data_IF_056451827139
#
_entry.id   IF_056451827139
#
_cell.length_a   1.000
_cell.length_b   1.000
_cell.length_c   1.000
_cell.angle_alpha   90.00
_cell.angle_beta   90.00
_cell.angle_gamma   90.00
#
_symmetry.space_group_name_H-M   'P 1'
#
loop_
_entity.id
_entity.type
_entity.pdbx_description
1 polymer ?
#
# COMPACT_ATOMS: atom_id res chain seq x y z
N UNK A 1 57.30 -3.36 29.01
CA UNK A 1 57.85 -4.62 28.49
C UNK A 1 56.57 -5.22 28.83
N UNK A 2 56.32 -6.18 27.58
CA UNK A 2 55.67 -7.16 27.28
C UNK A 2 56.05 -8.46 27.86
N UNK A 3 55.87 -9.75 27.58
CA UNK A 3 54.74 -10.50 26.52
C UNK A 3 53.19 -11.68 27.47
N UNK A 4 52.55 -11.46 26.36
CA UNK A 4 51.93 -12.77 25.14
C UNK A 4 52.52 -14.17 25.50
N UNK A 5 51.38 -15.13 25.26
CA UNK A 5 50.47 -15.35 24.75
C UNK A 5 49.22 -16.21 25.07
N UNK A 6 48.44 -16.69 24.66
CA UNK A 6 48.19 -17.52 23.53
C UNK A 6 46.53 -17.33 23.35
N UNK A 7 46.05 -17.86 21.83
CA UNK A 7 44.48 -17.88 21.31
C UNK A 7 44.28 -17.57 19.92
N UNK A 8 44.80 -18.19 19.02
CA UNK A 8 44.66 -18.07 17.37
C UNK A 8 42.83 -18.23 16.59
N UNK A 9 42.18 -17.97 15.84
CA UNK A 9 40.70 -17.77 15.44
C UNK A 9 40.77 -19.18 14.05
N UNK A 10 39.52 -19.09 13.94
CA UNK A 10 38.70 -18.91 12.85
C UNK A 10 38.03 -17.96 12.18
N UNK A 11 37.23 -17.66 11.39
CA UNK A 11 37.83 -17.81 9.68
C UNK A 11 36.43 -17.02 9.06
N UNK A 12 37.01 -15.72 8.46
CA UNK A 12 36.40 -14.92 7.56
C UNK A 12 35.98 -15.69 6.48
N UNK A 13 34.90 -15.71 5.93
CA UNK A 13 33.75 -15.54 5.12
C UNK A 13 33.61 -14.14 4.18
N UNK A 14 34.24 -14.06 3.03
CA UNK A 14 33.65 -13.28 1.41
C UNK A 14 32.40 -13.63 1.17
N UNK A 15 31.90 -12.66 0.34
CA UNK A 15 30.71 -13.21 0.11
C UNK A 15 30.92 -13.32 -2.22
N UNK A 16 30.35 -14.52 -1.81
CA UNK A 16 30.00 -15.22 -3.54
C UNK A 16 28.93 -13.88 -4.10
N UNK A 17 29.52 -13.56 -5.25
CA UNK A 17 29.23 -12.44 -6.73
C UNK A 17 29.05 -13.48 -7.90
N UNK A 18 28.15 -13.75 -8.48
CA UNK A 18 28.65 -14.41 -9.77
C UNK A 18 28.08 -15.46 -10.20
N UNK A 19 26.38 -15.02 -10.77
CA UNK A 19 25.87 -16.42 -11.35
C UNK A 19 26.32 -16.67 -12.84
N UNK A 20 27.17 -17.53 -13.62
CA UNK A 20 27.72 -17.87 -14.97
C UNK A 20 27.04 -18.68 -15.24
N UNK A 21 26.49 -18.39 -16.67
CA UNK A 21 25.82 -19.81 -17.78
C UNK A 21 26.65 -20.18 -18.60
N UNK A 22 26.47 -21.41 -18.74
CA UNK A 22 26.91 -22.18 -19.32
C UNK A 22 25.58 -23.24 -20.13
N UNK A 23 25.57 -23.03 -21.70
CA UNK A 23 25.30 -23.74 -22.59
C UNK A 23 25.71 -24.80 -23.11
N UNK A 24 24.77 -26.14 -23.38
CA UNK A 24 25.45 -27.38 -24.55
C UNK A 24 25.76 -28.44 -24.17
N UNK A 25 24.91 -29.08 -24.72
CA UNK A 25 24.97 -30.53 -25.66
C UNK A 25 24.05 -31.67 -25.49
N UNK A 26 23.24 -32.07 -26.60
CA UNK A 26 22.63 -33.27 -27.13
C UNK A 26 22.79 -34.77 -26.69
N UNK A 27 22.17 -35.21 -26.53
CA UNK A 27 22.11 -36.98 -26.88
C UNK A 27 21.05 -37.63 -26.95
N UNK A 28 20.17 -38.64 -27.58
CA UNK A 28 18.58 -38.60 -28.33
C UNK A 28 17.75 -39.60 -27.85
N UNK A 29 16.63 -38.92 -27.74
CA UNK A 29 15.30 -39.79 -28.32
C UNK A 29 14.71 -41.08 -27.04
N UNK A 30 13.57 -41.34 -26.27
CA UNK A 30 13.07 -42.09 -26.07
C UNK A 30 10.67 -41.53 -26.03
N UNK A 31 10.15 -41.94 -26.98
CA UNK A 31 8.97 -41.66 -26.70
C UNK A 31 8.71 -42.32 -25.74
N UNK A 32 7.48 -41.49 -25.17
CA UNK A 32 6.27 -41.98 -23.75
C UNK A 32 5.44 -40.67 -23.51
N UNK A 33 4.22 -41.02 -23.00
CA UNK A 33 3.02 -40.74 -23.31
C UNK A 33 2.53 -39.58 -23.36
N UNK A 34 1.58 -39.03 -23.98
CA UNK A 34 0.82 -37.48 -23.95
C UNK A 34 0.40 -37.40 -22.27
N UNK A 35 1.50 -37.07 -21.23
CA UNK A 35 0.54 -35.97 -20.18
C UNK A 35 0.98 -34.82 -20.77
N UNK A 36 -0.76 -34.37 -20.83
CA UNK A 36 -1.54 -33.49 -20.54
C UNK A 36 -0.79 -32.95 -19.03
N UNK A 37 -0.37 -32.09 -19.28
CA UNK A 37 0.27 -31.57 -17.69
C UNK A 37 -1.39 -30.85 -17.58
N UNK A 38 -1.98 -30.68 -16.18
CA UNK A 38 -2.95 -29.61 -15.82
C UNK A 38 -2.42 -28.00 -16.42
N UNK A 39 -2.90 -27.70 -17.05
CA UNK A 39 -3.00 -26.13 -17.35
C UNK A 39 -2.40 -25.65 -15.89
N UNK A 40 -1.32 -25.38 -15.65
CA UNK A 40 -0.63 -24.72 -13.94
C UNK A 40 -1.64 -23.47 -14.35
N UNK A 41 -2.88 -23.51 -13.33
CA UNK A 41 -3.39 -21.91 -13.69
C UNK A 41 -2.72 -20.88 -13.47
N UNK A 42 -2.10 -19.91 -14.02
CA UNK A 42 -1.16 -19.07 -13.98
C UNK A 42 -1.75 -18.69 -12.84
N UNK A 43 -0.90 -18.22 -11.52
CA UNK A 43 -1.22 -17.40 -10.01
C UNK A 43 -2.26 -16.32 -10.37
N UNK A 44 -3.28 -16.14 -10.06
CA UNK A 44 -4.61 -15.27 -10.22
C UNK A 44 -3.33 -14.11 -10.10
N UNK A 45 -3.91 -12.62 -11.41
CA UNK A 45 -3.33 -11.67 -11.20
C UNK A 45 -3.64 -11.31 -9.74
N UNK A 46 -2.75 -10.49 -9.02
CA UNK A 46 -3.12 -10.27 -7.95
C UNK A 46 -3.81 -9.04 -7.52
N UNK A 47 -3.16 -8.08 -8.59
CA UNK A 47 -3.60 -7.00 -8.39
C UNK A 47 -5.14 -6.84 -9.10
N UNK A 48 -5.88 -7.57 -9.80
CA UNK A 48 -6.98 -8.06 -10.60
C UNK A 48 -7.80 -8.39 -9.55
N UNK A 49 -7.82 -9.70 -8.50
CA UNK A 49 -8.05 -10.07 -6.93
C UNK A 49 -8.50 -9.15 -6.29
N UNK A 50 -7.03 -8.04 -5.86
CA UNK A 50 -7.69 -7.30 -4.92
C UNK A 50 -8.92 -5.94 -5.42
N UNK A 51 -8.52 -5.66 -6.87
CA UNK A 51 -9.60 -4.57 -7.32
C UNK A 51 -11.09 -5.67 -7.30
N UNK A 52 -10.87 -6.46 -8.14
CA UNK A 52 -12.31 -7.44 -8.04
C UNK A 52 -12.94 -7.18 -6.50
N UNK A 53 -12.20 -7.72 -5.18
CA UNK A 53 -12.57 -7.81 -3.61
C UNK A 53 -12.94 -6.42 -3.19
N UNK A 54 -12.04 -5.07 -3.75
CA UNK A 54 -12.54 -4.00 -3.25
C UNK A 54 -13.89 -3.63 -4.09
N UNK A 55 -14.34 -3.78 -5.41
CA UNK A 55 -15.49 -3.16 -5.74
C UNK A 55 -16.43 -4.28 -5.56
N UNK A 56 -16.38 -5.35 -4.92
CA UNK A 56 -17.68 -6.23 -4.55
C UNK A 56 -18.25 -5.52 -2.84
N UNK A 57 -17.06 -5.05 -2.36
CA UNK A 57 -17.37 -4.57 -0.60
C UNK A 57 -17.83 -2.91 -0.89
N UNK A 58 -17.30 -2.28 -2.01
CA UNK A 58 -17.46 -0.71 -1.81
C UNK A 58 -19.01 -0.87 -2.81
N UNK A 59 -19.40 -1.83 -3.57
CA UNK A 59 -20.94 -1.93 -3.79
C UNK A 59 -21.93 -2.73 -3.47
N UNK A 60 -21.33 -3.21 -2.29
CA UNK A 60 -22.16 -3.01 -0.70
C UNK A 60 -22.60 -2.08 0.09
N UNK A 61 -21.37 -1.67 0.72
CA UNK A 61 -21.31 -0.31 1.12
C UNK A 61 -22.51 0.64 0.43
N UNK A 62 -22.29 0.79 -0.12
CA UNK A 62 -23.02 1.64 -1.53
C UNK A 62 -24.51 1.84 -1.33
N UNK A 63 -24.76 0.68 -1.78
CA UNK A 63 -26.16 -0.16 -1.81
C UNK A 63 -26.88 -0.34 -0.12
N UNK A 64 -26.16 0.31 0.58
CA UNK A 64 -26.91 0.31 2.45
C UNK A 64 -26.73 1.54 2.62
N UNK A 65 -25.76 2.70 1.86
CA UNK A 65 -25.90 3.97 2.32
C UNK A 65 -25.07 4.27 2.89
N UNK A 66 -23.62 3.61 3.42
CA UNK A 66 -22.71 3.56 4.11
C UNK A 66 -21.71 4.66 3.36
N UNK A 67 -21.37 6.11 4.06
CA UNK A 67 -20.25 6.88 4.09
C UNK A 67 -19.00 6.09 4.23
N UNK A 68 -18.14 6.05 2.92
CA UNK A 68 -16.78 5.96 3.26
C UNK A 68 -15.78 6.01 1.57
N UNK A 69 -13.87 6.23 2.23
CA UNK A 69 -13.51 6.28 1.07
C UNK A 69 -12.50 5.16 0.64
N UNK A 70 -12.10 4.71 -0.38
CA UNK A 70 -10.90 3.95 -0.86
C UNK A 70 -9.54 4.82 -0.31
N UNK A 71 -8.63 3.80 0.04
CA UNK A 71 -7.34 4.42 0.69
C UNK A 71 -6.49 3.55 0.37
N UNK A 72 -4.74 3.66 1.03
CA UNK A 72 -3.97 2.84 0.33
C UNK A 72 -3.56 3.16 -0.79
N UNK A 73 -3.13 1.68 -1.15
CA UNK A 73 -2.70 0.96 -2.53
C UNK A 73 -3.49 1.32 -3.33
N UNK A 74 -5.05 1.00 -3.25
CA UNK A 74 -5.63 1.37 -4.33
C UNK A 74 -6.45 2.39 -4.69
N UNK A 75 -6.31 3.31 -3.73
CA UNK A 75 -6.58 4.74 -4.11
C UNK A 75 -5.60 5.44 -4.68
N UNK A 76 -4.17 4.91 -4.69
CA UNK A 76 -3.12 5.00 -5.42
C UNK A 76 -3.57 4.82 -6.87
N UNK A 77 -4.19 3.81 -7.10
CA UNK A 77 -4.01 3.26 -8.33
C UNK A 77 -5.21 3.90 -8.65
N UNK A 78 -6.39 4.17 -8.08
CA UNK A 78 -7.64 4.95 -8.79
C UNK A 78 -7.21 6.22 -8.94
N UNK A 79 -5.62 6.57 -8.22
CA UNK A 79 -5.48 8.37 -9.36
C UNK A 79 -4.18 8.20 -10.50
N UNK A 80 -4.45 6.84 -10.97
CA UNK A 80 -3.86 6.41 -12.17
C UNK A 80 -1.93 6.25 -11.53
N UNK A 81 -2.16 5.73 -10.36
CA UNK A 81 -0.87 4.84 -10.24
C UNK A 81 -0.84 3.33 -10.98
N UNK A 82 0.61 2.95 -11.05
CA UNK A 82 1.24 2.17 -11.76
C UNK A 82 1.94 0.86 -11.16
N UNK A 83 2.20 1.16 -9.55
CA UNK A 83 2.53 0.38 -8.83
C UNK A 83 1.95 -1.27 -8.41
N UNK A 84 2.07 -1.66 -7.82
CA UNK A 84 1.56 -3.34 -7.49
C UNK A 84 1.02 -2.73 -6.66
N UNK A 85 -0.64 -3.14 -6.45
CA UNK A 85 -1.34 -3.02 -5.69
C UNK A 85 -0.72 -3.91 -4.02
N UNK A 86 -0.43 -3.20 -2.96
CA UNK A 86 -0.56 -3.81 -1.72
C UNK A 86 -1.30 -5.02 -1.06
N UNK A 87 -1.21 -5.95 -0.38
CA UNK A 87 -1.81 -7.19 -0.12
C UNK A 87 -3.52 -7.25 -0.03
N UNK A 88 -3.86 -5.91 0.31
CA UNK A 88 -5.07 -5.82 0.96
C UNK A 88 -5.66 -4.89 0.27
N UNK A 89 -7.49 -4.57 0.10
CA UNK A 89 -7.88 -2.99 -0.02
C UNK A 89 -8.25 -2.36 1.21
N UNK A 90 -7.80 -0.81 1.18
CA UNK A 90 -8.39 0.05 2.51
C UNK A 90 -9.27 0.52 2.18
N UNK A 91 -10.82 0.96 2.95
CA UNK A 91 -11.62 1.75 3.12
C UNK A 91 -11.69 2.03 4.16
N UNK A 92 -11.82 3.73 4.15
CA UNK A 92 -11.78 4.24 5.48
C UNK A 92 -13.31 4.85 5.51
N UNK A 93 -13.95 4.50 6.92
CA UNK A 93 -15.52 4.82 7.74
C UNK A 93 -15.16 5.74 8.69
N UNK A 94 -16.56 6.18 9.08
CA UNK A 94 -16.18 6.67 10.50
C UNK A 94 -16.52 6.02 11.49
N UNK A 95 -15.96 6.12 12.80
CA UNK A 95 -16.09 5.60 14.08
C UNK A 95 -17.15 5.05 14.30
N UNK A 96 -18.25 6.10 14.17
CA UNK A 96 -19.22 5.89 14.26
C UNK A 96 -20.33 4.83 13.67
N UNK A 97 -19.98 4.98 12.38
CA UNK A 97 -20.33 3.65 11.48
C UNK A 97 -19.96 2.05 11.34
N UNK A 98 -18.57 2.05 12.37
CA UNK A 98 -18.14 1.21 12.14
C UNK A 98 -19.13 -0.43 12.58
N UNK A 99 -20.00 -0.22 13.68
CA UNK A 99 -20.85 -1.48 13.42
C UNK A 99 -22.14 -1.47 12.66
N UNK A 100 -22.10 -0.61 12.19
CA UNK A 100 -23.07 -0.78 11.30
C UNK A 100 -22.56 -0.92 9.87
N UNK A 101 -21.77 -0.79 9.31
CA UNK A 101 -21.03 -1.18 8.37
C UNK A 101 -20.54 -2.53 8.49
N UNK A 102 -19.98 -3.53 9.94
CA UNK A 102 -19.66 -4.71 9.86
C UNK A 102 -21.26 -5.53 9.95
N UNK A 103 -21.75 -4.88 10.45
CA UNK A 103 -23.11 -5.71 10.63
C UNK A 103 -23.63 -6.05 9.29
N UNK A 104 -23.58 -4.70 8.01
CA UNK A 104 -24.15 -5.03 6.36
C UNK A 104 -22.90 -6.36 5.94
N UNK A 105 -21.93 -6.35 6.24
CA UNK A 105 -20.74 -7.20 5.73
C UNK A 105 -20.75 -8.58 6.06
N UNK A 106 -21.12 -8.88 7.41
CA UNK A 106 -21.80 -10.10 7.99
C UNK A 106 -23.32 -10.47 7.04
N UNK A 107 -24.26 -9.70 7.16
CA UNK A 107 -25.61 -9.95 6.37
C UNK A 107 -25.26 -10.01 4.93
N UNK A 108 -24.09 -9.60 4.28
CA UNK A 108 -23.71 -9.81 2.56
C UNK A 108 -23.07 -11.21 2.70
N UNK A 109 -22.54 -11.99 3.80
CA UNK A 109 -22.22 -12.97 4.27
C UNK A 109 -20.51 -12.97 3.89
N UNK A 110 -20.11 -11.77 3.95
CA UNK A 110 -18.44 -11.83 4.50
C UNK A 110 -18.06 -11.76 5.70
N UNK A 111 -17.14 -12.74 6.11
CA UNK A 111 -16.88 -12.64 7.29
C UNK A 111 -16.33 -11.33 7.43
N UNK A 112 -16.43 -11.04 8.86
CA UNK A 112 -15.75 -9.43 9.70
C UNK A 112 -15.19 -10.37 11.15
N UNK A 113 -13.41 -9.97 11.49
CA UNK A 113 -13.04 -10.02 12.04
C UNK A 113 -12.18 -9.05 12.93
N UNK A 114 -12.69 -8.63 14.14
CA UNK A 114 -11.56 -7.64 14.70
C UNK A 114 -9.85 -8.16 15.20
N UNK A 115 -9.17 -7.41 14.32
CA UNK A 115 -7.37 -7.73 15.05
C UNK A 115 -7.20 -7.51 15.83
N UNK A 116 -6.42 -7.79 17.13
CA UNK A 116 -5.73 -7.09 17.96
C UNK A 116 -5.65 -5.36 17.66
N UNK A 117 -5.60 -5.15 16.27
CA UNK A 117 -5.66 -3.23 16.17
C UNK A 117 -6.55 -1.98 16.20
N UNK A 118 -6.60 -1.38 17.82
CA UNK A 118 -7.86 -1.03 18.11
C UNK A 118 -8.07 0.12 16.79
N UNK A 119 -7.49 0.44 15.69
CA UNK A 119 -7.86 1.30 14.91
C UNK A 119 -8.64 0.86 13.37
N UNK A 120 -8.87 -0.15 13.32
CA UNK A 120 -9.24 -1.13 11.92
C UNK A 120 -10.05 -2.27 12.25
N UNK A 121 -11.24 -2.97 11.92
CA UNK A 121 -11.72 -4.42 11.24
C UNK A 121 -11.50 -4.61 10.32
N UNK A 122 -11.27 -5.94 10.11
CA UNK A 122 -10.83 -7.00 8.68
C UNK A 122 -11.99 -7.75 8.30
N UNK A 123 -12.28 -7.21 6.82
CA UNK A 123 -12.86 -8.28 6.64
C UNK A 123 -12.48 -8.97 5.38
N UNK A 124 -12.69 -10.29 4.71
CA UNK A 124 -12.30 -11.66 4.04
C UNK A 124 -13.59 -11.15 2.48
N UNK A 125 -12.63 -11.01 1.58
CA UNK A 125 -13.49 -10.89 -0.08
C UNK A 125 -13.01 -11.61 -0.78
N UNK A 126 -13.51 -12.71 -1.34
CA UNK A 126 -12.87 -13.00 -3.01
C UNK A 126 -11.72 -13.95 -2.20
N UNK A 127 -11.11 -14.32 -0.81
CA UNK A 127 -9.67 -14.49 -0.55
C UNK A 127 -8.77 -13.75 -0.04
N UNK A 128 -9.34 -12.04 -0.70
CA UNK A 128 -8.48 -11.09 -0.43
C UNK A 128 -8.88 -10.27 1.03
N UNK A 129 -8.04 -9.63 1.50
CA UNK A 129 -8.53 -8.73 3.11
C UNK A 129 -8.43 -7.52 2.75
N UNK A 130 -9.61 -7.10 3.92
CA UNK A 130 -9.83 -5.67 3.59
C UNK A 130 -10.04 -5.08 4.73
N UNK A 131 -9.29 -3.68 4.91
CA UNK A 131 -9.06 -3.09 6.48
C UNK A 131 -10.41 -2.21 5.99
N UNK A 132 -10.92 -2.30 7.05
CA UNK A 132 -11.84 -1.03 7.40
C UNK A 132 -11.35 0.07 8.75
N UNK A 133 -10.50 1.02 8.29
CA UNK A 133 -9.95 1.75 8.72
C UNK A 133 -10.73 2.81 9.41
N UNK A 134 -10.72 3.20 10.76
CA UNK A 134 -11.58 3.77 11.43
C UNK A 134 -10.83 5.39 12.07
N UNK A 135 -9.82 4.83 12.27
CA UNK A 135 -8.68 5.90 12.89
C UNK A 135 -7.43 6.04 11.42
N UNK A 136 -7.20 6.62 10.51
CA UNK A 136 -6.00 7.02 9.82
C UNK A 136 -5.29 7.97 10.25
N UNK A 137 -4.13 6.65 10.40
CA UNK A 137 -2.72 7.89 11.06
C UNK A 137 -2.99 8.24 12.40
N UNK A 138 -3.43 7.83 13.23
CA UNK A 138 -3.56 7.84 14.66
C UNK A 138 -4.68 9.26 14.82
N UNK A 139 -5.54 9.59 14.25
CA UNK A 139 -6.96 10.27 13.79
C UNK A 139 -7.61 9.60 13.69
N UNK A 140 -9.00 10.41 13.93
CA UNK A 140 -10.23 9.13 13.40
C UNK A 140 -10.62 10.00 11.98
N UNK A 141 -10.92 8.93 11.27
CA UNK A 141 -11.53 9.40 9.71
C UNK A 141 -13.14 10.03 10.47
N UNK A 142 -12.89 11.35 9.54
CA UNK A 142 -14.17 12.31 9.69
C UNK A 142 -15.12 12.63 8.52
N UNK A 143 -16.08 13.00 9.08
CA UNK A 143 -17.03 13.53 7.81
C UNK A 143 -16.24 14.31 6.49
N UNK A 144 -15.31 15.45 7.28
CA UNK A 144 -14.51 16.19 6.45
C UNK A 144 -13.92 15.43 5.46
N UNK A 145 -12.65 14.44 6.18
CA UNK A 145 -12.18 13.86 5.28
C UNK A 145 -12.33 12.75 4.89
N UNK A 146 -14.00 12.26 4.49
CA UNK A 146 -14.67 11.41 3.55
C UNK A 146 -15.28 12.47 2.73
N UNK A 147 -15.69 13.53 2.81
CA UNK A 147 -16.46 14.55 2.26
C UNK A 147 -15.02 14.86 0.73
N UNK A 148 -13.76 15.17 1.10
CA UNK A 148 -12.86 15.18 0.14
C UNK A 148 -12.81 14.27 -0.75
N UNK A 149 -12.94 13.20 -0.46
CA UNK A 149 -12.88 12.11 -1.70
C UNK A 149 -13.46 12.38 -3.02
N UNK A 150 -12.89 11.92 -3.99
CA UNK A 150 -13.28 11.91 -5.52
C UNK A 150 -13.96 11.06 -6.04
N UNK A 151 -14.58 10.85 -6.21
CA UNK A 151 -15.43 9.90 -7.03
C UNK A 151 -14.81 9.25 -8.39
N UNK A 152 -13.86 8.72 -8.36
CA UNK A 152 -12.42 7.60 -9.26
C UNK A 152 -14.01 6.08 -9.79
N UNK A 153 -12.99 5.75 -11.15
CA UNK A 153 -13.43 4.88 -11.31
C UNK A 153 -12.11 3.72 -10.91
N UNK A 154 -12.50 2.97 -10.07
CA UNK A 154 -11.58 1.81 -9.43
C UNK A 154 -12.14 0.50 -10.74
N UNK A 155 -11.32 0.15 -11.66
CA UNK A 155 -11.68 -0.38 -12.64
C UNK A 155 -12.72 0.11 -13.56
N UNK A 156 -13.84 -1.16 -12.84
CA UNK A 156 -15.39 -0.73 -14.13
C UNK A 156 -16.24 0.04 -13.04
N UNK A 157 -15.90 0.18 -11.43
CA UNK A 157 -16.59 0.80 -10.43
C UNK A 157 -16.54 1.96 -10.05
N UNK A 158 -17.08 3.03 -10.22
CA UNK A 158 -16.91 4.73 -9.33
C UNK A 158 -17.50 4.28 -7.87
N UNK A 159 -16.46 4.60 -7.10
CA UNK A 159 -16.51 5.20 -5.96
C UNK A 159 -15.41 6.30 -5.38
N UNK A 160 -16.15 6.44 -3.40
CA UNK A 160 -15.22 7.75 -3.30
C UNK A 160 -13.71 7.25 -3.01
N UNK A 161 -12.69 7.89 -3.48
CA UNK A 161 -10.94 7.61 -3.37
C UNK A 161 -11.16 9.27 -2.27
N UNK A 162 -9.97 8.74 -1.17
CA UNK A 162 -9.55 10.03 -0.37
C UNK A 162 -8.65 10.67 -1.88
N UNK A 163 -8.52 11.70 -1.06
CA UNK A 163 -8.07 13.10 -2.40
C UNK A 163 -6.45 13.10 -1.85
N UNK A 164 -5.63 13.02 -2.85
CA UNK A 164 -4.28 12.56 -2.87
C UNK A 164 -3.57 13.27 -2.63
N UNK A 165 -3.77 14.68 -1.26
CA UNK A 165 -3.10 15.08 -0.56
C UNK A 165 -3.25 14.42 0.93
N UNK A 166 -4.73 14.01 0.69
CA UNK A 166 -4.95 13.16 2.42
C UNK A 166 -4.12 12.08 2.60
N UNK A 167 -4.15 11.11 1.35
CA UNK A 167 -3.66 10.00 1.19
C UNK A 167 -1.83 10.53 1.61
N UNK A 168 -1.19 11.19 0.89
CA UNK A 168 0.17 11.79 1.40
C UNK A 168 0.44 12.15 2.49
N UNK A 169 -0.58 12.72 3.42
CA UNK A 169 -0.72 13.16 4.95
C UNK A 169 -0.71 11.60 5.72
N UNK A 170 -1.40 10.82 5.47
CA UNK A 170 -1.46 9.78 5.95
C UNK A 170 -0.04 8.82 6.37
N UNK A 171 0.53 9.05 4.74
CA UNK A 171 1.98 8.70 4.55
C UNK A 171 2.77 9.24 5.24
N UNK A 172 2.56 10.50 5.42
CA UNK A 172 3.71 11.18 6.08
C UNK A 172 3.47 11.16 7.85
N UNK A 173 2.28 10.82 8.27
CA UNK A 173 2.01 10.85 9.33
C UNK A 173 2.68 9.68 10.36
N UNK A 174 2.74 8.81 9.36
CA UNK A 174 3.26 7.83 9.85
C UNK A 174 4.71 7.67 9.74
N UNK A 175 5.51 8.32 9.59
CA UNK A 175 7.06 8.50 9.72
C UNK A 175 7.16 8.78 11.40
N UNK A 176 8.37 8.40 11.87
CA UNK A 176 8.78 8.18 13.53
C UNK A 176 10.59 7.85 13.72
N UNK A 177 11.32 8.02 14.29
CA UNK A 177 12.51 7.84 14.00
C UNK A 177 13.01 6.10 13.95
N UNK A 178 11.48 5.49 14.36
CA UNK A 178 11.46 3.59 14.41
C UNK A 178 11.16 2.92 12.81
N UNK A 179 9.84 4.04 12.66
CA UNK A 179 9.64 3.62 11.17
C UNK A 179 9.64 4.78 10.25
N UNK A 180 10.38 4.53 9.26
CA UNK A 180 10.77 5.59 8.28
C UNK A 180 11.03 4.80 6.77
N UNK A 181 10.20 4.57 5.92
CA UNK A 181 10.79 3.97 4.71
C UNK A 181 10.22 4.83 3.86
N UNK A 182 10.96 5.49 3.47
CA UNK A 182 11.26 6.80 2.71
C UNK A 182 10.61 5.88 0.65
N UNK A 183 11.82 4.86 0.91
CA UNK A 183 12.09 3.71 -0.30
C UNK A 183 10.15 3.46 -0.99
N UNK A 184 8.97 3.25 0.00
CA UNK A 184 7.66 2.79 -0.03
C UNK A 184 7.24 4.27 -0.46
N UNK A 185 7.60 5.64 0.06
CA UNK A 185 6.48 6.32 0.17
C UNK A 185 7.04 7.70 -1.42
N UNK A 186 8.34 7.47 -1.58
CA UNK A 186 8.92 8.36 -2.55
C UNK A 186 8.28 7.56 -4.26
N UNK A 187 7.75 6.79 -5.05
CA UNK A 187 6.83 6.24 -6.11
C UNK A 187 5.98 6.64 -6.10
N UNK A 188 4.72 6.71 -4.38
CA UNK A 188 3.60 7.66 -4.78
C UNK A 188 3.82 9.20 -4.73
N UNK A 189 5.03 9.31 -3.84
CA UNK A 189 4.72 10.93 -3.88
C UNK A 189 4.83 11.49 -5.74
N UNK A 190 5.49 10.41 -6.49
CA UNK A 190 6.15 10.97 -7.54
C UNK A 190 4.75 11.30 -8.57
N UNK A 191 4.25 9.63 -8.55
CA UNK A 191 2.83 9.22 -9.18
C UNK A 191 1.89 10.71 -8.76
N UNK A 192 1.70 11.04 -7.54
CA UNK A 192 0.72 12.18 -7.17
C UNK A 192 1.00 13.65 -7.38
N UNK A 193 2.34 13.52 -7.63
CA UNK A 193 3.22 15.11 -7.07
C UNK A 193 2.47 16.50 -7.84
N UNK A 194 1.56 16.26 -8.66
CA UNK A 194 0.48 17.48 -9.61
C UNK A 194 -0.66 17.33 -9.24
N UNK A 195 -1.10 16.48 -8.16
CA UNK A 195 -1.99 16.44 -7.41
C UNK A 195 -2.63 16.70 -6.07
N UNK A 196 -0.87 16.57 -5.71
CA UNK A 196 -1.05 16.67 -3.65
C UNK A 196 -0.79 18.11 -3.64
N UNK A 197 -1.24 18.65 -2.82
CA UNK A 197 -1.09 20.24 -2.55
C UNK A 197 0.41 20.32 -1.46
N UNK A 198 1.56 20.58 -2.11
CA UNK A 198 2.53 20.68 -1.24
C UNK A 198 2.91 21.56 -0.67
N UNK A 199 1.82 22.66 -0.13
CA UNK A 199 2.26 23.84 0.46
C UNK A 199 1.49 23.65 1.89
N UNK A 200 0.00 22.70 1.50
CA UNK A 200 -0.67 22.50 2.40
C UNK A 200 0.54 21.06 3.40
N UNK A 201 0.91 20.19 2.82
CA UNK A 201 1.64 19.45 3.06
C UNK A 201 3.15 20.23 3.99
N UNK A 202 3.64 21.03 3.42
CA UNK A 202 4.69 21.74 4.16
C UNK A 202 4.48 22.86 5.06
N UNK A 203 3.23 23.26 5.37
CA UNK A 203 2.56 23.95 6.28
C UNK A 203 2.47 22.96 7.97
N UNK A 204 1.90 21.85 7.60
CA UNK A 204 1.64 20.70 8.22
C UNK A 204 2.67 19.83 9.30
N UNK A 205 3.46 19.50 7.64
CA UNK A 205 4.77 18.74 8.52
C UNK A 205 5.91 19.20 8.09
N UNK A 206 6.47 19.95 7.93
CA UNK A 206 7.70 20.86 7.62
C UNK A 206 8.42 21.31 8.84
N UNK A 207 7.80 21.22 10.42
CA UNK A 207 8.52 20.85 11.13
C UNK A 207 8.66 20.15 11.65
N UNK A 208 8.60 18.64 11.69
CA UNK A 208 8.61 17.18 12.32
C UNK A 208 10.24 16.78 11.16
N UNK A 209 10.64 16.48 12.08
CA UNK A 209 12.35 15.76 11.44
C UNK A 209 12.27 14.70 10.26
N UNK A 210 11.08 13.59 10.65
CA UNK A 210 11.28 12.68 9.31
C UNK A 210 11.08 13.62 8.18
N UNK A 211 9.22 13.91 8.33
CA UNK A 211 8.64 14.56 6.90
C UNK A 211 9.44 15.40 6.29
N UNK A 212 9.86 16.24 7.51
CA UNK A 212 10.98 17.11 6.40
C UNK A 212 12.19 17.19 5.93
N UNK A 213 13.16 15.83 7.01
CA UNK A 213 13.60 14.71 5.86
C UNK A 213 12.94 14.56 4.39
N UNK A 214 12.26 14.25 4.53
CA UNK A 214 11.71 13.78 2.98
C UNK A 214 11.41 14.51 1.95
N UNK A 215 10.27 15.59 2.70
CA UNK A 215 10.03 16.85 1.90
C UNK A 215 11.26 17.74 1.01
N UNK A 216 12.40 17.59 1.90
CA UNK A 216 13.44 18.02 1.58
C UNK A 216 14.48 17.18 0.58
N UNK A 217 14.71 15.84 0.54
CA UNK A 217 14.86 14.93 -0.23
C UNK A 217 13.74 14.98 -1.34
N UNK A 218 12.34 15.06 -1.17
CA UNK A 218 11.75 15.41 -2.73
C UNK A 218 12.11 16.56 -3.43
N UNK A 219 12.81 17.64 -2.67
CA UNK A 219 12.61 18.74 -3.31
C UNK A 219 14.47 18.32 -4.27
N UNK A 220 15.51 17.84 -3.78
CA UNK A 220 16.42 17.50 -4.25
C UNK A 220 16.66 16.38 -5.26
N UNK A 221 15.62 15.65 -5.72
CA UNK A 221 15.27 14.52 -6.58
C UNK A 221 14.37 15.56 -7.42
N UNK A 222 13.85 16.69 -6.99
CA UNK A 222 12.90 17.79 -8.21
C UNK A 222 11.50 17.03 -7.92
N UNK A 223 11.62 16.05 -7.35
CA UNK A 223 9.66 15.58 -7.75
C UNK A 223 8.92 17.22 -7.19
N UNK A 224 9.23 17.96 -6.44
CA UNK A 224 8.67 19.26 -5.95
C UNK A 224 9.21 19.99 -5.76
N UNK A 225 8.74 21.05 -6.09
CA UNK A 225 9.09 23.04 -6.50
C UNK A 225 10.18 23.07 -5.04
N UNK A 226 11.16 23.90 -4.88
CA UNK A 226 11.99 24.07 -3.79
C UNK A 226 11.03 25.17 -3.18
N UNK A 227 10.94 24.98 -1.40
CA UNK A 227 10.97 25.98 -0.78
C UNK A 227 10.80 27.70 -1.26
N UNK A 228 10.04 28.28 -1.87
CA UNK A 228 10.00 29.79 -2.30
C UNK A 228 10.79 29.86 -3.85
N UNK A 229 10.49 28.70 -4.39
CA UNK A 229 10.62 29.51 -5.99
C UNK A 229 9.33 28.43 -6.81
N UNK A 230 9.31 29.79 -7.73
CA UNK A 230 7.98 29.27 -8.36
C UNK A 230 8.68 28.36 -9.78
N UNK A 231 8.34 27.30 -10.22
CA UNK A 231 8.61 26.06 -11.43
C UNK A 231 8.69 26.98 -12.27
#
# INVERSE_FOLDING_TARGET
MTPNAEGNPPGGREPVTEFRPAGGADGPAGASPDHELPAEELPPDLNQAILEAAKQVASILKKHGHAFALAGSVAVYAHGGTGNLQHDADFCIRPEDADAVVATLEEAGLPVFTPPEDWLVKAKCLGQDIDLIFELASRPVTTELLERATELPVDSVHMPVLAPTDLMRALLAAFSEHHCDFGAVLPIARQLRERVDWQAIRGEYGDAPMPAAFLFLLERLEVIAPRGGER
#
